data_IF_840948325845
#
_entry.id   IF_840948325845
#
_cell.length_a   1.000
_cell.length_b   1.000
_cell.length_c   1.000
_cell.angle_alpha   90.00
_cell.angle_beta   90.00
_cell.angle_gamma   90.00
#
_symmetry.space_group_name_H-M   'P 1'
#
loop_
_entity.id
_entity.type
_entity.pdbx_description
1 polymer ?
#
# COMPACT_ATOMS: atom_id res chain seq x y z
N UNK A 1 -14.02 0.29 -2.86
CA UNK A 1 -13.39 0.55 -4.39
C UNK A 1 -11.37 0.09 -2.86
N UNK A 2 -10.80 -0.24 -3.72
CA UNK A 2 -9.55 -0.72 -2.95
C UNK A 2 -8.75 0.09 -3.79
N UNK A 3 -7.07 0.79 -3.04
CA UNK A 3 -6.54 1.18 -3.82
C UNK A 3 -5.92 0.59 -5.09
N UNK A 4 -5.19 1.10 -5.90
CA UNK A 4 -4.63 0.12 -6.86
C UNK A 4 -3.13 -0.22 -6.34
N UNK A 5 -2.62 -1.10 -7.31
CA UNK A 5 -1.27 -1.51 -6.20
C UNK A 5 -0.50 -2.26 -7.94
N UNK A 6 0.62 -1.14 -7.75
CA UNK A 6 1.72 -1.60 -9.13
C UNK A 6 3.19 -2.57 -8.53
N UNK A 7 2.88 -3.18 -7.49
CA UNK A 7 3.80 -4.98 -7.48
C UNK A 7 3.04 -5.54 -6.70
N UNK A 8 3.41 -6.87 -7.10
CA UNK A 8 3.21 -7.83 -6.44
C UNK A 8 3.53 -9.13 -6.21
N UNK A 9 3.64 -10.17 -5.48
CA UNK A 9 4.27 -11.11 -5.76
C UNK A 9 3.92 -12.01 -7.01
N UNK A 10 4.94 -12.74 -7.42
CA UNK A 10 3.99 -13.62 -8.91
C UNK A 10 3.80 -14.81 -8.65
N UNK A 11 3.78 -16.09 -9.42
CA UNK A 11 3.70 -17.70 -9.12
C UNK A 11 4.46 -18.42 -8.53
N UNK A 12 5.70 -17.81 -9.00
CA UNK A 12 7.29 -18.21 -8.13
C UNK A 12 7.75 -17.74 -6.86
N UNK A 13 7.09 -16.32 -6.27
CA UNK A 13 6.62 -15.75 -4.85
C UNK A 13 7.60 -14.28 -4.91
N UNK A 14 8.01 -14.16 -6.09
CA UNK A 14 9.06 -13.05 -6.55
C UNK A 14 8.20 -12.13 -6.78
N UNK A 15 9.00 -10.92 -6.12
CA UNK A 15 8.31 -8.96 -6.26
C UNK A 15 8.03 -9.01 -7.37
N UNK A 16 6.95 -8.67 -8.41
CA UNK A 16 7.36 -8.26 -9.98
C UNK A 16 6.72 -7.15 -9.88
N UNK A 17 6.61 -6.18 -10.56
CA UNK A 17 6.05 -4.82 -11.09
C UNK A 17 4.58 -5.02 -12.28
N UNK A 18 3.67 -4.40 -12.22
CA UNK A 18 2.68 -4.48 -12.82
C UNK A 18 3.20 -4.43 -14.47
N UNK A 19 3.84 -3.53 -14.68
CA UNK A 19 4.12 -3.52 -16.38
C UNK A 19 5.20 -4.56 -17.01
N UNK A 20 5.91 -5.16 -16.02
CA UNK A 20 6.47 -6.69 -16.09
C UNK A 20 5.31 -7.94 -16.13
N UNK A 21 4.49 -7.66 -15.44
CA UNK A 21 3.38 -8.99 -15.16
C UNK A 21 2.58 -8.61 -16.68
N UNK A 22 3.13 -8.01 -17.52
CA UNK A 22 2.50 -8.07 -18.98
C UNK A 22 2.57 -8.85 -20.01
N UNK A 23 3.67 -9.68 -19.69
CA UNK A 23 4.21 -10.78 -20.22
C UNK A 23 3.45 -11.74 -19.67
N UNK A 24 3.12 -11.72 -18.47
CA UNK A 24 2.25 -13.10 -17.63
C UNK A 24 1.07 -12.90 -17.54
N UNK A 25 0.25 -12.29 -18.53
CA UNK A 25 -1.18 -11.77 -17.77
C UNK A 25 -1.94 -12.53 -16.97
N UNK A 26 -1.52 -13.97 -16.66
CA UNK A 26 -2.39 -14.99 -16.45
C UNK A 26 -2.03 -15.60 -14.99
N UNK A 27 -0.76 -15.31 -15.02
CA UNK A 27 -0.06 -15.23 -13.55
C UNK A 27 -0.99 -15.17 -12.35
N UNK A 28 -0.42 -16.24 -11.43
CA UNK A 28 -0.94 -16.19 -10.17
C UNK A 28 -0.43 -14.55 -9.41
N UNK A 29 -0.75 -13.73 -9.06
CA UNK A 29 -0.49 -12.84 -8.53
C UNK A 29 -1.49 -12.11 -7.50
N UNK A 30 -0.33 -12.29 -6.18
CA UNK A 30 -0.39 -11.86 -4.45
C UNK A 30 -0.24 -10.48 -3.85
N UNK A 31 -1.14 -10.42 -2.99
CA UNK A 31 -0.69 -8.83 -2.19
C UNK A 31 0.52 -9.63 -1.60
N UNK A 32 1.47 -8.90 -1.78
CA UNK A 32 3.25 -8.95 -0.65
C UNK A 32 2.95 -8.81 0.59
N UNK A 33 1.74 -7.91 0.65
CA UNK A 33 1.62 -7.31 2.50
C UNK A 33 0.83 -8.64 3.11
N UNK A 34 -0.57 -8.68 2.83
CA UNK A 34 -1.32 -9.45 3.40
C UNK A 34 -1.33 -10.71 2.56
N UNK A 35 -0.52 -10.99 1.57
CA UNK A 35 -1.04 -12.50 0.43
C UNK A 35 -2.70 -12.67 0.33
N UNK A 36 -3.46 -11.53 0.25
CA UNK A 36 -4.59 -12.06 -0.67
C UNK A 36 -4.53 -11.98 -2.08
N UNK A 37 -5.16 -12.69 -2.91
CA UNK A 37 -4.97 -12.98 -4.60
C UNK A 37 -5.65 -11.54 -5.28
N UNK A 38 -4.78 -11.33 -5.91
CA UNK A 38 -5.07 -10.04 -6.84
C UNK A 38 -5.46 -10.46 -8.29
N UNK A 39 -6.40 -9.36 -8.76
CA UNK A 39 -6.34 -9.18 -10.18
C UNK A 39 -5.67 -8.18 -10.37
N UNK A 40 -4.99 -8.95 -11.73
CA UNK A 40 -4.40 -7.98 -12.78
C UNK A 40 -5.32 -7.63 -13.73
N UNK A 41 -4.94 -5.78 -13.94
CA UNK A 41 -5.62 -4.91 -15.29
C UNK A 41 -4.08 -4.69 -16.01
N UNK A 42 -4.45 -5.15 -17.17
CA UNK A 42 -3.32 -5.04 -18.38
C UNK A 42 -3.49 -3.51 -18.60
N UNK A 43 -2.44 -3.07 -19.34
CA UNK A 43 -2.64 -1.31 -19.69
C UNK A 43 -4.09 -1.35 -20.64
N UNK A 44 -4.60 -0.36 -20.79
CA UNK A 44 -5.74 0.09 -21.79
C UNK A 44 -5.90 1.65 -21.72
N UNK A 45 -5.64 2.00 -23.19
CA UNK A 45 -5.89 3.50 -23.51
C UNK A 45 -4.79 4.39 -22.37
N UNK A 46 -5.30 5.17 -21.96
CA UNK A 46 -4.09 5.67 -21.11
C UNK A 46 -3.79 5.48 -19.61
N UNK A 47 -4.26 4.17 -19.47
CA UNK A 47 -4.47 3.42 -17.96
C UNK A 47 -3.31 2.61 -17.66
N UNK A 48 -2.23 3.05 -16.55
CA UNK A 48 -0.97 1.94 -16.45
C UNK A 48 -1.77 0.56 -16.07
N UNK A 49 -1.00 -0.32 -16.46
CA UNK A 49 -1.55 -1.73 -15.78
C UNK A 49 -1.45 -1.50 -14.14
N UNK A 50 -2.24 -2.25 -13.61
CA UNK A 50 -2.11 -2.45 -11.64
C UNK A 50 -2.85 -3.78 -11.76
N UNK A 51 -2.02 -3.66 -10.37
CA UNK A 51 -3.08 -4.95 -9.72
C UNK A 51 -4.57 -4.82 -8.69
N UNK A 52 -5.72 -5.01 -8.35
CA UNK A 52 -6.61 -4.92 -7.20
C UNK A 52 -6.48 -5.87 -6.95
N UNK A 53 -7.22 -5.56 -5.49
CA UNK A 53 -7.55 -6.39 -4.30
C UNK A 53 -9.08 -6.42 -4.89
N UNK A 54 -9.85 -7.71 -4.54
CA UNK A 54 -10.75 -7.92 -4.61
C UNK A 54 -11.30 -9.07 -3.35
N UNK A 55 -12.66 -8.44 -3.08
CA UNK A 55 -13.33 -8.50 -1.76
C UNK A 55 -13.50 -9.85 -1.64
N UNK A 56 -13.74 -10.60 -2.41
CA UNK A 56 -14.17 -12.20 -2.60
C UNK A 56 -13.24 -12.97 -2.07
N UNK A 57 -11.59 -12.48 -2.36
CA UNK A 57 -10.16 -12.86 -2.05
C UNK A 57 -9.51 -12.34 -1.42
N UNK A 58 -10.23 -11.90 0.06
CA UNK A 58 -9.29 -11.06 0.74
C UNK A 58 -8.84 -12.17 1.68
N UNK A 59 -7.60 -12.02 2.03
CA UNK A 59 -7.46 -12.38 3.40
C UNK A 59 -8.06 -11.78 5.05
N UNK A 60 -8.02 -12.65 6.08
CA UNK A 60 -8.59 -11.82 7.61
C UNK A 60 -7.31 -10.70 7.09
N UNK A 61 -6.00 -10.94 7.31
CA UNK A 61 -5.09 -10.06 7.91
C UNK A 61 -5.64 -9.15 6.56
N UNK A 62 -5.91 -9.15 5.22
CA UNK A 62 -5.92 -8.35 4.15
C UNK A 62 -7.17 -7.59 5.11
N UNK A 63 -8.05 -8.08 5.09
CA UNK A 63 -9.48 -7.68 5.37
C UNK A 63 -9.26 -5.91 6.83
N UNK A 64 -8.13 -6.13 7.87
CA UNK A 64 -8.26 -6.03 8.91
C UNK A 64 -6.89 -4.79 8.97
N UNK A 65 -5.93 -5.11 8.18
CA UNK A 65 -4.60 -4.13 8.41
C UNK A 65 -4.04 -3.99 6.58
N UNK A 66 -4.16 -4.47 5.35
CA UNK A 66 -4.26 -4.13 4.15
C UNK A 66 -4.03 -2.96 4.44
N UNK A 67 -3.11 -1.71 3.91
CA UNK A 67 -3.09 -0.75 3.64
C UNK A 67 -3.74 -0.41 2.36
N UNK A 68 -3.87 -1.31 1.28
CA UNK A 68 -4.51 -1.04 -0.11
C UNK A 68 -5.90 -1.50 0.31
N UNK A 69 -6.62 -2.19 1.39
CA UNK A 69 -8.01 -2.47 1.39
C UNK A 69 -8.50 -1.30 2.10
N UNK A 70 -7.65 -0.96 3.26
CA UNK A 70 -7.89 -0.04 4.54
C UNK A 70 -6.97 1.13 4.71
N UNK A 71 -6.92 2.15 3.29
CA UNK A 71 -6.39 3.25 3.23
C UNK A 71 -6.87 4.02 4.40
N UNK A 72 -6.19 5.48 4.66
CA UNK A 72 -6.40 5.90 5.96
C UNK A 72 -7.73 6.79 5.89
N UNK A 73 -8.31 7.47 6.94
CA UNK A 73 -9.30 7.98 7.32
C UNK A 73 -9.33 9.26 6.78
N UNK A 74 -8.40 10.02 6.26
CA UNK A 74 -8.57 11.45 5.70
C UNK A 74 -8.17 10.70 4.06
N UNK A 75 -7.22 9.68 3.83
CA UNK A 75 -7.51 9.57 2.39
C UNK A 75 -9.36 9.01 1.98
N UNK A 76 -9.33 7.90 2.67
CA UNK A 76 -11.11 7.51 2.28
C UNK A 76 -11.83 8.98 1.96
N UNK A 77 -11.98 9.66 2.93
CA UNK A 77 -12.79 10.87 2.81
C UNK A 77 -12.59 11.95 1.99
N UNK A 78 -11.36 11.97 1.17
CA UNK A 78 -10.67 13.02 0.10
C UNK A 78 -11.63 12.08 -1.26
N UNK A 79 -11.13 10.61 -1.21
CA UNK A 79 -11.74 9.89 -2.17
C UNK A 79 -13.62 10.06 -2.44
N UNK A 80 -13.85 9.98 -1.42
CA UNK A 80 -15.31 9.81 -1.87
C UNK A 80 -15.91 11.21 -2.08
N UNK A 81 -15.30 12.65 -1.66
CA UNK A 81 -15.56 13.66 -1.98
C UNK A 81 -15.12 13.87 -3.57
N UNK A 82 -13.93 13.34 -4.54
CA UNK A 82 -13.79 13.58 -5.11
C UNK A 82 -14.69 12.03 -6.12
N UNK A 83 -14.97 10.86 -5.64
CA UNK A 83 -15.83 10.22 -6.45
C UNK A 83 -17.27 10.96 -7.21
N UNK A 84 -17.55 12.18 -6.26
CA UNK A 84 -18.58 12.67 -6.67
C UNK A 84 -18.49 13.71 -8.24
N UNK A 85 -17.38 14.01 -8.85
CA UNK A 85 -16.82 14.51 -9.97
C UNK A 85 -16.36 13.27 -10.78
N UNK A 86 -15.07 12.35 -10.13
CA UNK A 86 -14.66 11.74 -10.62
C UNK A 86 -14.85 9.96 -10.11
N UNK A 87 -15.44 9.48 -10.53
CA UNK A 87 -16.35 7.82 -10.37
C UNK A 87 -15.47 6.97 -10.22
N UNK A 88 -14.45 6.67 -11.06
CA UNK A 88 -13.54 6.34 -11.07
C UNK A 88 -12.44 6.56 -10.18
N UNK A 89 -12.26 7.39 -9.15
CA UNK A 89 -11.18 7.74 -8.32
C UNK A 89 -10.93 6.53 -7.36
N UNK A 90 -10.02 6.30 -7.42
CA UNK A 90 -9.19 5.11 -6.29
C UNK A 90 -8.22 5.91 -5.23
N UNK A 91 -8.90 5.22 -4.34
CA UNK A 91 -7.42 5.98 -3.04
C UNK A 91 -5.94 5.34 -3.49
N UNK A 92 -5.26 5.79 -2.54
CA UNK A 92 -3.64 6.15 -2.79
C UNK A 92 -2.98 5.84 -1.26
N UNK A 93 -2.03 4.65 -1.94
CA UNK A 93 -1.78 4.19 -0.37
C UNK A 93 -0.01 5.09 -0.29
N UNK A 94 -0.24 5.59 0.71
CA UNK A 94 0.74 6.19 1.06
C UNK A 94 2.22 6.07 1.64
N UNK A 95 3.51 6.00 0.24
CA UNK A 95 4.25 5.52 1.00
C UNK A 95 5.46 6.54 1.41
N UNK A 96 5.77 6.33 2.49
CA UNK A 96 7.34 6.61 3.50
C UNK A 96 7.99 5.95 4.34
N UNK A 97 9.06 6.73 5.08
CA UNK A 97 9.66 5.77 5.95
C UNK A 97 9.04 5.98 6.87
N UNK A 98 9.24 4.68 8.04
CA UNK A 98 8.27 4.25 9.02
C UNK A 98 9.35 3.70 10.41
N UNK A 99 8.35 3.99 11.50
CA UNK A 99 9.20 3.18 12.77
C UNK A 99 8.23 2.23 13.08
N UNK A 100 8.39 0.84 13.00
CA UNK A 100 7.55 0.32 14.22
C UNK A 100 7.85 0.30 15.78
N UNK A 101 6.99 0.47 16.20
CA UNK A 101 7.48 0.30 18.10
C UNK A 101 7.20 -1.14 18.63
N UNK A 102 6.20 -1.82 17.90
CA UNK A 102 5.82 -3.31 18.08
C UNK A 102 7.38 -3.99 17.93
N UNK A 103 7.87 -4.06 17.60
CA UNK A 103 9.25 -4.55 16.93
C UNK A 103 10.65 -3.53 16.74
N UNK A 104 10.65 -2.60 16.82
CA UNK A 104 11.61 -1.85 16.99
C UNK A 104 12.48 -1.62 15.37
N UNK A 105 12.05 -2.01 14.42
CA UNK A 105 12.08 -1.93 12.86
C UNK A 105 11.99 -0.75 12.43
N UNK A 106 13.05 -0.18 11.40
CA UNK A 106 12.77 0.99 10.79
C UNK A 106 12.34 0.13 8.94
N UNK A 107 11.66 0.54 8.71
CA UNK A 107 11.36 0.61 7.35
C UNK A 107 10.65 1.26 6.11
N UNK A 108 10.56 1.06 4.94
CA UNK A 108 10.33 2.23 3.88
C UNK A 108 8.83 0.99 2.89
N UNK A 109 8.09 2.17 2.55
CA UNK A 109 7.31 1.80 1.42
C UNK A 109 5.72 2.05 2.42
N UNK A 110 4.59 1.20 2.21
CA UNK A 110 3.10 1.47 2.69
C UNK A 110 3.49 1.44 4.21
N UNK A 111 2.44 2.11 5.02
CA UNK A 111 2.46 1.77 6.64
C UNK A 111 1.95 -0.09 6.71
N UNK A 112 2.80 -1.01 6.88
CA UNK A 112 2.85 -2.20 7.14
C UNK A 112 4.01 -2.39 7.72
N UNK A 113 3.83 -2.79 8.85
CA UNK A 113 5.46 -3.83 8.95
C UNK A 113 5.04 -5.41 9.01
N UNK A 114 5.94 -6.09 7.98
CA UNK A 114 6.02 -7.51 7.58
C UNK A 114 6.07 -8.24 9.28
N UNK A 115 7.29 -7.82 9.81
CA UNK A 115 6.85 -8.96 11.25
C UNK A 115 6.13 -8.98 12.47
N UNK A 116 5.49 -7.49 12.46
CA UNK A 116 4.20 -7.62 13.04
C UNK A 116 2.71 -7.64 12.40
N UNK A 117 2.84 -7.49 11.03
CA UNK A 117 1.79 -8.01 10.11
C UNK A 117 0.50 -6.93 10.19
N UNK A 118 0.90 -5.55 10.72
CA UNK A 118 0.15 -4.70 10.68
C UNK A 118 0.86 -3.16 10.31
N UNK A 119 -0.03 -2.14 10.12
CA UNK A 119 0.79 -0.88 10.33
C UNK A 119 0.58 -0.01 11.81
N UNK A 120 -0.37 -0.92 12.36
CA UNK A 120 -0.92 -0.13 13.48
C UNK A 120 0.07 0.42 14.74
N UNK A 121 1.05 -0.36 14.73
CA UNK A 121 2.68 0.23 16.01
C UNK A 121 3.25 0.90 15.06
N UNK A 122 3.14 1.66 13.61
CA UNK A 122 4.39 2.23 12.80
C UNK A 122 3.92 3.72 13.14
N UNK A 123 4.55 4.23 13.03
CA UNK A 123 4.64 6.24 12.68
C UNK A 123 5.82 6.46 11.27
N UNK A 124 5.86 7.70 11.13
CA UNK A 124 6.50 8.13 10.26
C UNK A 124 7.51 8.67 10.81
N UNK A 125 8.98 8.26 10.23
CA UNK A 125 10.43 9.03 10.49
C UNK A 125 10.51 10.09 10.69
N UNK A 126 10.00 10.74 8.99
CA UNK A 126 10.09 11.91 9.05
C UNK A 126 9.63 13.17 10.17
N UNK A 127 8.71 12.77 10.85
CA UNK A 127 8.04 13.73 11.96
C UNK A 127 9.31 13.65 13.01
N UNK A 128 9.28 12.30 13.19
CA UNK A 128 10.10 12.06 14.08
C UNK A 128 11.64 13.10 14.05
N UNK A 129 12.24 13.13 12.82
CA UNK A 129 13.56 13.69 12.09
C UNK A 129 13.26 15.37 12.14
N UNK A 130 12.35 15.85 11.51
CA UNK A 130 11.48 16.99 12.03
C UNK A 130 11.70 17.38 13.68
N UNK A 131 11.39 16.65 14.45
CA UNK A 131 11.55 17.15 15.97
C UNK A 131 12.71 17.02 16.47
N UNK A 132 13.82 16.00 15.74
CA UNK A 132 14.88 15.88 16.32
C UNK A 132 15.91 17.21 15.65
N UNK A 133 15.78 17.91 14.38
CA UNK A 133 16.22 18.77 13.75
C UNK A 133 15.78 20.14 14.37
N UNK A 134 14.31 20.11 14.90
CA UNK A 134 14.20 21.66 15.10
C UNK A 134 14.73 21.64 16.77
N UNK A 135 15.01 20.63 17.38
CA UNK A 135 15.61 20.62 18.87
C UNK A 135 17.03 20.89 18.48
N UNK A 136 17.71 19.99 17.69
CA UNK A 136 18.80 20.52 17.29
C UNK A 136 19.13 21.88 16.76
N UNK A 137 18.35 22.00 15.79
CA UNK A 137 18.38 24.00 15.53
C UNK A 137 18.67 24.62 16.98
N UNK A 138 17.78 24.41 17.47
CA UNK A 138 17.54 25.70 18.34
C UNK A 138 18.79 25.27 19.93
N UNK A 139 19.92 24.22 19.27
CA UNK A 139 20.70 23.88 20.41
C UNK A 139 22.03 24.81 19.65
N UNK A 140 21.98 24.95 18.52
CA UNK A 140 22.78 25.86 17.74
C UNK A 140 22.58 27.35 18.02
#
# INVERSE_FOLDING_TARGET
MYAKSFIALDGNGRLTGARTAQQYPYDRYICHLCGSALRYHPEYNTERPYFEHRHDTLTDSGRQHCPYVKPGVQETRHIRQLQSYVPDAHPLVFLADWHCNGCGSDYHGERYCLTCRTGEYSHRLSDAESRTAEVTGCAC
#
